data_IF_262205079021
#
_entry.id   IF_262205079021
#
_cell.length_a   1.000
_cell.length_b   1.000
_cell.length_c   1.000
_cell.angle_alpha   90.00
_cell.angle_beta   90.00
_cell.angle_gamma   90.00
#
_symmetry.space_group_name_H-M   'P 1'
#
loop_
_entity.id
_entity.type
_entity.pdbx_description
1 polymer ?
#
# COMPACT_ATOMS: atom_id res chain seq x y z
N UNK A 1 13.50 -22.76 -5.85
CA UNK A 1 12.66 -21.96 -4.97
C UNK A 1 13.46 -20.78 -3.77
N UNK A 2 12.72 -20.32 -3.54
CA UNK A 2 13.05 -19.34 -2.71
C UNK A 2 12.70 -19.08 -1.42
N UNK A 3 12.55 -20.02 -1.12
CA UNK A 3 11.87 -20.76 0.13
C UNK A 3 12.00 -19.30 1.07
N UNK A 4 13.39 -19.08 1.03
CA UNK A 4 13.50 -18.35 2.11
C UNK A 4 12.99 -16.70 2.14
N UNK A 5 11.84 -16.40 0.58
CA UNK A 5 11.86 -14.97 1.16
C UNK A 5 10.71 -14.91 1.81
N UNK A 6 10.16 -16.36 2.09
CA UNK A 6 9.40 -16.35 3.15
C UNK A 6 9.77 -16.28 5.08
N UNK A 7 10.77 -17.04 4.99
CA UNK A 7 11.66 -16.99 5.85
C UNK A 7 12.58 -15.47 6.47
N UNK A 8 12.43 -14.97 5.40
CA UNK A 8 13.04 -13.50 5.59
C UNK A 8 12.12 -12.58 6.05
N UNK A 9 10.63 -13.23 5.94
CA UNK A 9 10.17 -12.10 6.34
C UNK A 9 9.88 -11.38 7.29
N UNK A 10 11.15 -11.09 7.87
CA UNK A 10 11.06 -9.94 8.62
C UNK A 10 11.24 -8.82 7.78
N UNK A 11 11.79 -8.76 6.26
CA UNK A 11 11.94 -8.15 5.93
C UNK A 11 11.28 -7.54 5.14
N UNK A 12 9.52 -8.15 5.06
CA UNK A 12 8.33 -8.03 4.28
C UNK A 12 7.46 -8.41 5.13
N UNK A 13 6.42 -6.97 5.21
CA UNK A 13 5.00 -7.50 6.09
C UNK A 13 3.79 -7.22 5.27
N UNK A 14 3.43 -7.88 4.79
CA UNK A 14 2.35 -7.82 4.27
C UNK A 14 0.94 -7.73 4.69
N UNK A 15 0.02 -6.99 5.17
CA UNK A 15 -1.02 -7.12 6.08
C UNK A 15 -2.53 -6.95 5.22
N UNK A 16 -3.40 -7.69 5.66
CA UNK A 16 -5.23 -7.61 5.28
C UNK A 16 -5.68 -6.29 5.88
N UNK A 17 -6.55 -5.46 5.16
CA UNK A 17 -7.13 -4.23 6.11
C UNK A 17 -8.20 -4.24 5.65
N UNK A 18 -9.37 -5.26 6.04
CA UNK A 18 -10.49 -5.13 5.46
C UNK A 18 -11.53 -3.90 6.50
N UNK A 19 -11.09 -3.86 7.23
CA UNK A 19 -12.27 -3.13 7.74
C UNK A 19 -11.49 -1.34 8.01
N UNK A 20 -10.05 -1.42 8.78
CA UNK A 20 -9.39 -0.23 8.73
C UNK A 20 -7.84 -0.79 8.61
N UNK A 21 -7.05 0.54 8.63
CA UNK A 21 -6.01 0.46 7.88
C UNK A 21 -4.99 1.40 9.30
N UNK A 22 -4.36 0.29 9.83
CA UNK A 22 -3.97 1.13 10.74
C UNK A 22 -2.31 1.37 10.05
N UNK A 23 -1.95 2.32 10.18
CA UNK A 23 -0.73 3.32 9.13
C UNK A 23 0.55 2.50 10.50
N UNK A 24 0.20 3.43 11.95
CA UNK A 24 1.36 3.35 12.25
C UNK A 24 1.79 2.36 12.90
N UNK A 25 0.74 1.15 13.41
CA UNK A 25 1.07 -0.10 13.48
C UNK A 25 1.92 -1.04 12.71
N UNK A 26 1.37 -0.60 11.60
CA UNK A 26 2.22 -1.28 10.08
C UNK A 26 3.46 -1.08 10.34
N UNK A 27 4.16 0.47 10.55
CA UNK A 27 5.12 1.07 10.83
C UNK A 27 6.19 0.02 12.11
N UNK A 28 5.15 0.40 12.76
CA UNK A 28 5.72 -0.58 13.85
C UNK A 28 6.18 -2.34 13.84
N UNK A 29 5.88 -2.82 12.92
CA UNK A 29 5.94 -3.99 12.86
C UNK A 29 7.00 -3.99 12.27
N UNK A 30 8.13 -3.53 11.80
CA UNK A 30 9.28 -3.38 11.20
C UNK A 30 10.40 -3.47 12.17
N UNK A 31 10.94 -3.85 11.90
CA UNK A 31 12.39 -4.30 12.61
C UNK A 31 13.55 -3.28 11.84
N UNK A 32 13.91 -2.41 12.43
CA UNK A 32 14.33 -0.77 11.90
C UNK A 32 15.93 -1.08 12.08
N UNK A 33 17.00 -2.14 12.43
CA UNK A 33 18.01 -2.36 12.87
C UNK A 33 18.70 -2.21 11.91
N UNK A 34 19.73 -1.33 12.05
CA UNK A 34 20.70 -1.18 10.30
C UNK A 34 20.05 -0.25 9.68
N UNK A 35 18.92 0.40 9.66
CA UNK A 35 18.27 1.65 8.87
C UNK A 35 18.39 2.77 9.54
N UNK A 36 18.75 3.35 8.41
CA UNK A 36 19.22 5.23 8.81
C UNK A 36 17.86 5.98 7.81
N UNK A 37 16.83 5.17 7.43
CA UNK A 37 15.81 6.33 7.12
C UNK A 37 14.44 5.54 6.95
N UNK A 38 13.08 5.69 7.23
CA UNK A 38 11.95 5.21 6.93
C UNK A 38 11.49 6.28 5.98
N UNK A 39 10.73 5.95 4.74
CA UNK A 39 10.11 6.60 3.86
C UNK A 39 8.79 5.95 3.87
N UNK A 40 7.73 6.49 4.58
CA UNK A 40 6.46 5.95 3.70
C UNK A 40 5.49 7.04 3.89
N UNK A 41 4.66 6.04 2.72
CA UNK A 41 3.02 6.95 2.07
C UNK A 41 1.88 6.13 2.53
N UNK A 42 1.34 7.27 2.65
CA UNK A 42 0.02 6.99 3.53
C UNK A 42 -0.69 8.05 2.56
N UNK A 43 -2.01 6.61 1.59
CA UNK A 43 -3.25 7.59 0.76
C UNK A 43 -4.33 7.63 1.72
N UNK A 44 -5.34 8.36 1.72
CA UNK A 44 -6.47 8.82 2.26
C UNK A 44 -7.26 8.75 1.53
N UNK A 45 -8.52 8.75 1.59
CA UNK A 45 -10.16 8.58 0.49
C UNK A 45 -9.74 10.26 0.68
N UNK A 46 -10.25 11.02 -0.01
CA UNK A 46 -10.36 12.56 -0.90
C UNK A 46 -11.61 12.33 0.33
N UNK A 47 -12.47 13.84 0.79
CA UNK A 47 -13.91 13.95 1.05
C UNK A 47 -14.42 15.15 -0.20
N UNK A 48 -13.30 15.71 -0.98
CA UNK A 48 -13.95 16.81 -2.39
C UNK A 48 -12.63 16.36 -2.96
N UNK A 49 -13.42 16.37 -4.43
CA UNK A 49 -12.20 16.17 -5.39
C UNK A 49 -13.31 17.08 -6.79
N UNK A 50 -12.31 18.31 -7.29
CA UNK A 50 -13.44 18.83 -8.18
C UNK A 50 -14.12 19.68 -7.79
N UNK A 51 -14.48 19.83 -6.92
CA UNK A 51 -15.77 20.44 -6.01
C UNK A 51 -16.76 19.61 -5.86
N UNK A 52 -16.96 18.25 -5.75
CA UNK A 52 -18.08 17.62 -5.47
C UNK A 52 -17.59 16.64 -4.44
N UNK A 53 -18.60 16.50 -3.51
CA UNK A 53 -18.16 16.23 -2.25
C UNK A 53 -18.22 14.69 -2.61
N UNK A 54 -17.22 13.63 -1.87
CA UNK A 54 -16.83 12.15 -2.02
C UNK A 54 -17.71 11.65 -0.83
N UNK A 55 -18.59 10.83 -0.68
CA UNK A 55 -18.43 10.20 0.57
C UNK A 55 -17.81 8.87 0.85
N UNK A 56 -17.37 8.60 0.00
CA UNK A 56 -16.76 6.83 0.34
C UNK A 56 -16.12 6.12 -1.01
N UNK A 57 -15.08 5.58 -0.96
CA UNK A 57 -14.57 4.53 -1.95
C UNK A 57 -14.87 3.10 -1.60
N UNK A 58 -15.74 2.19 -2.73
CA UNK A 58 -15.52 1.04 -2.38
C UNK A 58 -14.57 -0.04 -3.14
N UNK A 59 -14.16 -0.63 -2.28
CA UNK A 59 -12.94 -1.44 -3.49
C UNK A 59 -13.26 -2.91 -3.13
N UNK A 60 -13.23 -3.20 -4.62
CA UNK A 60 -13.41 -4.79 -5.11
C UNK A 60 -12.19 -5.31 -5.31
N UNK A 61 -11.90 -6.44 -4.30
CA UNK A 61 -10.46 -7.35 -4.77
C UNK A 61 -10.67 -8.75 -5.07
N UNK A 62 -9.29 -9.04 -5.69
CA UNK A 62 -9.48 -10.45 -5.35
C UNK A 62 -8.52 -10.76 -4.56
N UNK A 63 -9.11 -11.29 -3.57
CA UNK A 63 -8.64 -11.67 -2.23
C UNK A 63 -7.11 -12.83 -2.08
N UNK A 64 -7.35 -13.10 -2.67
CA UNK A 64 -6.20 -14.70 -3.10
C UNK A 64 -5.20 -13.92 -3.62
N UNK A 65 -5.27 -12.90 -4.28
CA UNK A 65 -4.25 -12.47 -5.02
C UNK A 65 -3.58 -11.73 -4.72
N UNK A 66 -4.60 -10.63 -4.05
CA UNK A 66 -3.93 -9.29 -3.36
C UNK A 66 -2.45 -9.20 -2.52
N UNK A 67 -2.46 -10.04 -1.53
CA UNK A 67 -1.16 -10.12 -0.56
C UNK A 67 -0.09 -10.59 -1.47
N UNK A 68 -0.14 -11.96 -2.51
CA UNK A 68 0.82 -12.40 -3.11
C UNK A 68 1.38 -11.07 -3.86
N UNK A 69 0.51 -10.36 -5.00
CA UNK A 69 1.12 -9.05 -5.70
C UNK A 69 1.52 -8.30 -4.40
N UNK A 70 1.17 -7.93 -3.57
CA UNK A 70 1.78 -6.45 -2.73
C UNK A 70 3.37 -7.49 -2.41
N UNK A 71 3.02 -8.46 -1.97
CA UNK A 71 4.41 -9.55 -1.32
C UNK A 71 5.65 -9.24 -2.52
N UNK A 72 5.05 -9.66 -3.61
CA UNK A 72 6.25 -9.54 -4.99
C UNK A 72 6.88 -8.56 -5.47
N UNK A 73 5.76 -7.41 -4.95
CA UNK A 73 6.45 -6.18 -5.25
C UNK A 73 7.21 -5.58 -4.13
N UNK A 74 7.04 -6.08 -2.93
CA UNK A 74 8.14 -5.50 -2.24
C UNK A 74 8.91 -6.21 -2.23
N UNK A 75 8.86 -7.70 -2.51
CA UNK A 75 10.43 -8.42 -3.35
C UNK A 75 10.97 -7.69 -4.06
N UNK A 76 10.28 -7.71 -5.15
CA UNK A 76 11.06 -6.85 -6.32
C UNK A 76 11.55 -5.33 -6.10
N UNK A 77 10.99 -4.61 -5.18
CA UNK A 77 11.76 -3.27 -4.94
C UNK A 77 12.73 -3.56 -3.81
N UNK A 78 12.76 -4.54 -3.10
CA UNK A 78 14.34 -5.00 -2.13
C UNK A 78 15.16 -4.99 -3.27
N UNK A 79 15.23 -6.06 -4.07
CA UNK A 79 16.19 -6.19 -5.18
C UNK A 79 16.47 -5.52 -6.05
N UNK A 80 15.97 -4.29 -6.32
CA UNK A 80 16.24 -3.06 -7.12
C UNK A 80 16.56 -2.09 -6.33
N UNK A 81 16.29 -1.49 -5.25
CA UNK A 81 16.95 -0.33 -5.11
C UNK A 81 17.79 -0.69 -3.54
N UNK A 82 17.86 -2.00 -3.42
CA UNK A 82 18.23 -2.61 -2.59
C UNK A 82 18.11 -1.89 -1.01
N UNK A 83 16.76 -1.59 -0.57
CA UNK A 83 16.37 -1.46 0.38
C UNK A 83 16.12 -2.33 1.45
N UNK A 84 15.86 -2.13 2.56
CA UNK A 84 15.96 -3.41 4.03
C UNK A 84 14.31 -4.15 3.94
N UNK A 85 13.67 -3.29 4.48
CA UNK A 85 11.95 -3.82 4.81
C UNK A 85 11.44 -2.89 4.40
N UNK A 86 10.36 -3.72 4.12
CA UNK A 86 9.44 -3.48 3.81
C UNK A 86 7.81 -3.48 4.47
N UNK A 87 6.58 -2.84 4.46
CA UNK A 87 5.52 -3.00 4.74
C UNK A 87 4.27 -2.58 3.84
N UNK A 88 3.31 -2.99 3.46
CA UNK A 88 2.25 -2.42 2.95
C UNK A 88 1.35 -3.14 3.46
N UNK A 89 0.30 -2.01 3.16
CA UNK A 89 -1.45 -2.58 3.31
C UNK A 89 -2.13 -1.88 2.46
N UNK A 90 -2.93 -2.63 1.98
CA UNK A 90 -4.35 -2.21 0.82
C UNK A 90 -5.49 -2.30 1.71
N UNK A 91 -6.54 -1.28 1.67
CA UNK A 91 -7.87 -1.55 2.14
C UNK A 91 -8.91 -2.01 0.88
N UNK A 92 -9.58 -3.31 1.51
CA UNK A 92 -10.89 -3.60 0.35
C UNK A 92 -12.22 -3.24 1.24
N UNK A 93 -13.20 -3.16 0.52
CA UNK A 93 -14.11 -2.89 1.40
C UNK A 93 -14.71 -1.52 1.01
N UNK A 94 -15.43 -1.05 2.19
CA UNK A 94 -16.34 0.25 2.08
C UNK A 94 -14.86 0.90 2.79
N UNK A 95 -14.51 2.29 2.12
CA UNK A 95 -13.50 3.35 2.85
C UNK A 95 -14.19 4.43 2.57
N UNK A 96 -14.61 5.21 4.04
CA UNK A 96 -15.11 6.10 4.07
C UNK A 96 -13.98 7.42 3.72
N UNK A 97 -14.46 9.03 3.40
CA UNK A 97 -13.81 9.86 3.23
C UNK A 97 -13.04 10.39 4.61
N UNK A 98 -12.04 10.61 4.49
CA UNK A 98 -11.21 10.96 5.62
C UNK A 98 -10.06 9.31 5.97
N UNK A 99 -10.63 8.44 5.76
CA UNK A 99 -9.98 6.87 6.19
C UNK A 99 -8.86 6.47 5.61
N UNK A 100 -8.02 5.95 5.81
CA UNK A 100 -6.69 5.42 5.43
C UNK A 100 -6.92 4.42 3.88
N UNK A 101 -6.67 4.53 3.06
CA UNK A 101 -6.83 3.57 1.59
C UNK A 101 -5.29 2.48 1.55
N UNK A 102 -4.33 3.10 1.60
CA UNK A 102 -2.97 2.23 1.11
C UNK A 102 -1.98 2.98 2.36
N UNK A 103 -1.27 1.90 3.26
CA UNK A 103 0.45 2.53 3.71
C UNK A 103 1.28 1.46 3.01
N UNK A 104 2.56 2.23 2.77
CA UNK A 104 3.77 1.65 2.40
C UNK A 104 4.72 2.28 2.87
N UNK A 105 5.46 1.71 3.80
CA UNK A 105 6.56 1.69 4.85
C UNK A 105 7.75 1.48 4.46
N UNK A 106 8.72 2.09 3.82
CA UNK A 106 10.24 1.72 3.04
C UNK A 106 11.23 2.25 3.85
N UNK A 107 11.94 1.23 4.71
CA UNK A 107 13.23 1.04 5.51
C UNK A 107 14.36 0.88 4.90
N UNK A 108 15.52 1.55 4.79
CA UNK A 108 16.79 1.53 3.91
C UNK A 108 18.00 2.15 5.06
N UNK A 109 18.77 1.36 4.63
CA UNK A 109 20.28 1.92 5.32
C UNK A 109 20.34 4.04 4.87
N UNK A 110 19.94 4.03 3.80
CA UNK A 110 20.27 5.34 3.30
C UNK A 110 18.94 6.42 3.06
N UNK A 111 18.62 7.23 2.95
CA UNK A 111 17.17 8.00 2.16
C UNK A 111 16.86 8.18 1.03
N UNK A 112 17.84 7.87 -0.17
CA UNK A 112 17.59 8.10 -1.50
C UNK A 112 17.06 6.76 -1.83
N UNK A 113 17.67 5.80 -1.42
CA UNK A 113 16.63 4.37 -1.52
C UNK A 113 15.21 4.00 -1.63
N UNK A 114 15.18 4.56 0.16
CA UNK A 114 14.25 4.49 0.47
C UNK A 114 13.23 5.59 -0.38
N UNK A 115 13.46 6.46 -0.70
CA UNK A 115 12.73 7.47 -1.62
C UNK A 115 11.85 6.52 -2.65
N UNK A 116 12.98 6.45 -3.59
CA UNK A 116 12.60 5.67 -5.15
C UNK A 116 12.12 4.97 -4.72
N UNK A 117 12.24 3.76 -3.77
CA UNK A 117 11.44 1.97 -3.82
C UNK A 117 10.28 3.06 -3.47
N UNK A 118 10.09 3.92 -2.36
CA UNK A 118 8.44 3.84 -1.88
C UNK A 118 7.54 4.92 -3.01
N UNK A 119 8.25 5.51 -3.89
CA UNK A 119 7.78 6.07 -5.19
C UNK A 119 7.21 4.77 -6.29
N UNK A 120 8.43 4.28 -6.27
CA UNK A 120 8.07 2.88 -7.64
C UNK A 120 6.97 2.17 -6.88
N UNK A 121 6.92 1.75 -6.02
CA UNK A 121 5.88 0.94 -4.88
C UNK A 121 4.56 1.36 -5.17
N UNK A 122 4.17 2.73 -4.85
CA UNK A 122 3.24 2.99 -4.93
C UNK A 122 2.36 2.77 -6.72
N UNK A 123 3.24 3.26 -7.26
CA UNK A 123 3.32 3.05 -8.85
C UNK A 123 3.13 2.09 -9.18
N UNK A 124 3.63 1.04 -8.99
CA UNK A 124 3.66 -0.48 -9.37
C UNK A 124 2.25 -0.81 -9.22
N UNK A 125 1.83 -0.52 -7.51
CA UNK A 125 0.80 -0.91 -6.71
C UNK A 125 -0.26 -0.63 -8.15
N UNK A 126 -0.67 0.53 -8.13
CA UNK A 126 -1.32 1.57 -8.74
C UNK A 126 -2.19 0.38 -9.83
N UNK A 127 -0.79 0.13 -10.53
CA UNK A 127 -1.11 -0.59 -12.22
C UNK A 127 -1.26 -2.23 -11.89
N UNK A 128 -1.17 -2.76 -10.80
CA UNK A 128 -1.25 -4.14 -10.99
C UNK A 128 -1.51 -4.71 -9.61
N UNK A 129 -1.91 -3.97 -8.63
CA UNK A 129 -3.13 -4.53 -7.69
C UNK A 129 -4.14 -4.88 -8.55
N UNK A 130 -4.64 -6.20 -8.00
CA UNK A 130 -6.02 -6.67 -8.47
C UNK A 130 -7.08 -6.34 -7.82
N UNK A 131 -7.07 -4.87 -7.76
CA UNK A 131 -8.33 -4.33 -7.16
C UNK A 131 -9.04 -3.05 -8.01
N UNK A 132 -10.60 -3.19 -7.85
CA UNK A 132 -10.77 -2.03 -8.44
C UNK A 132 -12.06 -1.59 -7.73
N UNK A 133 -12.21 0.18 -8.20
CA UNK A 133 -12.04 1.40 -7.00
C UNK A 133 -13.72 2.07 -7.93
N UNK A 134 -14.89 1.82 -7.04
CA UNK A 134 -15.84 2.68 -6.84
C UNK A 134 -16.14 4.21 -6.42
N UNK A 135 -16.31 4.63 -6.88
CA UNK A 135 -16.68 6.29 -6.28
C UNK A 135 -18.24 6.23 -6.05
N UNK A 136 -18.30 6.32 -4.56
CA UNK A 136 -20.00 6.92 -4.35
C UNK A 136 -19.89 8.39 -3.64
N UNK A 137 -20.76 9.10 -4.72
CA UNK A 137 -20.49 10.77 -4.40
C UNK A 137 -21.92 11.80 -4.37
N UNK A 138 -21.79 12.58 -4.10
CA UNK A 138 -23.14 13.78 -3.86
C UNK A 138 -23.77 13.41 -5.65
N UNK A 139 -23.15 12.98 -6.42
CA UNK A 139 -23.19 12.97 -7.98
C UNK A 139 -23.64 11.23 -8.57
N UNK A 140 -23.65 10.11 -7.76
CA UNK A 140 -24.09 9.03 -7.94
C UNK A 140 -22.41 8.22 -7.52
N UNK A 141 -22.78 7.02 -8.18
CA UNK A 141 -21.42 6.30 -8.46
C UNK A 141 -21.10 6.02 -9.71
N UNK A 142 -20.05 5.38 -9.56
CA UNK A 142 -18.68 5.20 -10.86
C UNK A 142 -17.60 4.65 -10.41
N UNK A 143 -17.26 3.54 -11.47
CA UNK A 143 -16.35 2.30 -11.29
C UNK A 143 -15.28 3.78 -11.85
N UNK A 144 -14.37 3.83 -11.82
CA UNK A 144 -12.49 4.25 -11.86
C UNK A 144 -12.12 3.21 -12.12
N UNK A 145 -11.38 4.08 -13.61
CA UNK A 145 -9.89 3.34 -14.23
C UNK A 145 -9.50 3.10 -13.27
N UNK A 146 -8.12 2.13 -12.58
CA UNK A 146 -7.28 1.64 -12.35
C UNK A 146 -7.71 2.59 -11.05
N UNK A 147 -6.49 2.48 -10.07
CA UNK A 147 -6.69 3.30 -8.64
C UNK A 147 -5.90 4.59 -8.77
N UNK A 148 -5.50 4.98 -9.40
CA UNK A 148 -4.95 6.71 -9.48
C UNK A 148 -5.82 7.69 -9.56
#
# INVERSE_FOLDING_TARGET
>A
MRLPRIGMDGDIVIRESPENLDHQSLLESLDLTGCGAVVSFLGITRGIDNGVQIYRLEFDAWQEKLGEVLHNLASEAIDKFSVKKIAMSHRTGRVEAGENIVSIHVASPHRKAAFLACEWLIDELKSQAPIWKKEVSETGEMWKAGLG
#
